data_IF_133686865590
#
_entry.id   IF_133686865590
#
_cell.length_a   1.000
_cell.length_b   1.000
_cell.length_c   1.000
_cell.angle_alpha   90.00
_cell.angle_beta   90.00
_cell.angle_gamma   90.00
#
_symmetry.space_group_name_H-M   'P 1'
#
loop_
_entity.id
_entity.type
_entity.pdbx_description
1 polymer ?
#
# COMPACT_ATOMS: atom_id res chain seq x y z
N UNK A 1 11.09 6.98 -21.15
CA UNK A 1 10.76 6.71 -19.12
C UNK A 1 10.66 4.81 -19.56
N UNK A 2 11.07 4.38 -18.66
CA UNK A 2 12.11 2.72 -19.04
C UNK A 2 10.78 1.92 -18.48
N UNK A 3 10.67 0.74 -19.41
CA UNK A 3 9.80 -0.41 -19.55
C UNK A 3 10.06 -1.05 -18.84
N UNK A 4 11.41 -1.65 -18.77
CA UNK A 4 11.51 -2.86 -17.97
C UNK A 4 11.90 -2.45 -16.47
N UNK A 5 12.54 -1.37 -15.67
CA UNK A 5 12.17 -0.60 -14.46
C UNK A 5 10.75 -0.92 -13.84
N UNK A 6 9.40 -0.73 -14.99
CA UNK A 6 8.04 -0.77 -14.92
C UNK A 6 7.53 -2.45 -14.45
N UNK A 7 8.58 -3.49 -15.58
CA UNK A 7 8.37 -4.39 -15.39
C UNK A 7 8.54 -5.19 -13.99
N UNK A 8 9.68 -4.45 -13.56
CA UNK A 8 10.56 -5.08 -12.13
C UNK A 8 9.36 -4.32 -11.05
N UNK A 9 9.02 -3.89 -11.25
CA UNK A 9 8.16 -3.26 -10.06
C UNK A 9 6.95 -4.07 -9.93
N UNK A 10 6.12 -4.49 -10.80
CA UNK A 10 5.22 -5.40 -11.07
C UNK A 10 4.85 -6.46 -11.44
N UNK A 11 6.34 -7.47 -11.10
CA UNK A 11 6.74 -8.82 -10.95
C UNK A 11 7.15 -8.56 -9.30
N UNK A 12 7.86 -7.87 -9.12
CA UNK A 12 7.95 -8.25 -7.31
C UNK A 12 6.81 -7.67 -6.60
N UNK A 13 6.31 -6.70 -6.80
CA UNK A 13 4.68 -6.81 -6.71
C UNK A 13 3.45 -8.14 -6.67
N UNK A 14 3.49 -8.61 -7.65
CA UNK A 14 2.84 -9.91 -7.82
C UNK A 14 3.56 -11.06 -7.24
N UNK A 15 4.78 -11.11 -6.87
CA UNK A 15 5.18 -12.19 -6.36
C UNK A 15 5.15 -12.27 -4.35
N UNK A 16 4.91 -10.70 -4.27
CA UNK A 16 4.34 -10.69 -2.95
C UNK A 16 3.00 -10.68 -2.49
N UNK A 17 2.54 -10.77 -3.21
CA UNK A 17 0.97 -11.57 -3.30
C UNK A 17 0.27 -13.07 -4.13
N UNK A 18 1.50 -13.82 -4.37
CA UNK A 18 1.68 -14.94 -4.57
C UNK A 18 1.16 -16.22 -3.93
N UNK A 19 1.44 -15.85 -2.67
CA UNK A 19 0.94 -17.27 -1.43
C UNK A 19 -0.56 -16.55 -1.07
N UNK A 20 -1.43 -17.49 0.41
CA UNK A 20 -2.18 -17.54 0.39
C UNK A 20 -2.66 -16.19 0.78
N UNK A 21 -3.81 -15.43 0.41
CA UNK A 21 -4.47 -14.31 1.32
C UNK A 21 -4.87 -14.77 2.69
N UNK A 22 -5.01 -13.62 3.67
CA UNK A 22 -5.35 -14.07 5.17
C UNK A 22 -6.99 -12.70 5.20
N UNK A 23 -7.52 -12.76 5.99
CA UNK A 23 -9.02 -11.92 6.06
C UNK A 23 -8.22 -10.48 6.32
N UNK A 24 -8.52 -9.39 5.62
CA UNK A 24 -8.52 -8.09 5.90
C UNK A 24 -8.33 -7.73 7.08
N UNK A 25 -7.96 -7.23 7.79
CA UNK A 25 -7.19 -6.43 9.16
C UNK A 25 -7.96 -5.43 9.39
N UNK A 26 -8.88 -5.07 10.62
CA UNK A 26 -9.65 -4.55 11.19
C UNK A 26 -11.07 -4.11 9.96
N UNK A 27 -11.16 -5.55 8.83
CA UNK A 27 -12.47 -4.82 8.39
C UNK A 27 -13.63 -5.29 8.80
N UNK A 28 -14.20 -5.14 9.85
CA UNK A 28 -15.65 -4.48 10.15
C UNK A 28 -15.25 -2.93 10.72
N UNK A 29 -13.94 -2.48 11.26
CA UNK A 29 -14.14 -0.80 11.04
C UNK A 29 -13.97 -0.11 9.78
N UNK A 30 -13.18 -0.54 9.38
CA UNK A 30 -12.77 -0.13 7.98
C UNK A 30 -14.43 -0.19 7.07
N UNK A 31 -15.00 -1.33 7.15
CA UNK A 31 -16.62 -1.68 6.15
C UNK A 31 -17.45 -0.54 6.89
N UNK A 32 -17.40 -0.27 8.09
CA UNK A 32 -18.54 0.40 8.58
C UNK A 32 -18.01 1.38 8.39
N UNK A 33 -16.96 2.34 8.19
CA UNK A 33 -16.75 3.70 7.99
C UNK A 33 -16.51 3.65 6.28
N UNK A 34 -16.91 2.61 5.82
CA UNK A 34 -16.23 2.94 3.85
C UNK A 34 -18.10 3.11 3.72
N UNK A 35 -18.97 3.02 4.14
CA UNK A 35 -20.21 2.68 4.12
C UNK A 35 -20.14 1.66 2.77
N UNK A 36 -21.23 1.96 1.77
CA UNK A 36 -21.74 1.59 0.13
C UNK A 36 -20.46 0.57 -0.23
N UNK A 37 -19.54 1.07 0.12
CA UNK A 37 -17.85 0.91 -1.03
C UNK A 37 -17.81 -0.25 0.01
N UNK A 38 -17.72 -1.62 -0.92
CA UNK A 38 -17.60 -2.83 0.22
C UNK A 38 -16.01 -3.47 -0.22
N UNK A 39 -15.27 -3.78 0.90
CA UNK A 39 -14.14 -4.05 0.85
C UNK A 39 -14.17 -5.80 0.78
N UNK A 40 -15.28 -6.46 0.58
CA UNK A 40 -15.52 -7.96 0.54
C UNK A 40 -14.66 -8.39 -0.59
N UNK A 41 -14.14 -9.50 -0.40
CA UNK A 41 -13.06 -10.24 -1.40
C UNK A 41 -11.57 -9.68 -1.44
N UNK A 42 -10.99 -8.60 -0.75
CA UNK A 42 -9.96 -7.72 -0.24
C UNK A 42 -9.14 -9.09 0.40
N UNK A 43 -7.95 -9.55 0.17
CA UNK A 43 -6.84 -10.59 0.60
C UNK A 43 -5.85 -9.69 1.27
N UNK A 44 -5.75 -10.25 2.25
CA UNK A 44 -4.34 -9.45 3.14
C UNK A 44 -3.39 -10.58 3.12
N UNK A 45 -1.57 -10.31 2.46
CA UNK A 45 -0.63 -10.52 2.44
C UNK A 45 0.07 -9.90 3.49
N UNK A 46 0.77 -10.67 4.90
CA UNK A 46 1.25 -10.20 5.62
C UNK A 46 2.48 -11.23 5.94
N UNK A 47 2.38 -12.04 5.18
CA UNK A 47 3.83 -13.41 5.42
C UNK A 47 4.95 -12.43 4.45
N UNK A 48 6.28 -13.67 5.00
CA UNK A 48 7.41 -13.03 4.51
C UNK A 48 7.81 -12.27 3.17
N UNK A 49 6.84 -13.34 2.29
CA UNK A 49 7.54 -12.72 0.86
C UNK A 49 6.66 -11.47 0.43
N UNK A 50 5.51 -10.98 1.31
CA UNK A 50 4.70 -9.48 1.26
C UNK A 50 5.76 -8.73 1.83
N UNK A 51 6.24 -9.02 2.79
CA UNK A 51 6.90 -8.30 3.68
C UNK A 51 8.40 -7.53 3.04
N UNK A 52 9.14 -8.87 2.71
CA UNK A 52 10.15 -8.23 1.63
C UNK A 52 9.83 -7.93 0.14
N UNK A 53 8.66 -7.95 -0.71
CA UNK A 53 8.53 -6.94 -1.45
C UNK A 53 7.77 -5.50 -1.37
N UNK A 54 6.72 -5.59 -0.57
CA UNK A 54 6.64 -4.16 0.57
C UNK A 54 8.11 -3.11 0.32
N UNK A 55 9.00 -4.15 1.22
CA UNK A 55 10.09 -3.29 1.60
C UNK A 55 11.23 -3.18 0.65
N UNK A 56 11.27 -3.77 -0.43
CA UNK A 56 12.05 -3.72 -1.73
C UNK A 56 11.46 -2.66 -2.71
N UNK A 57 10.05 -2.65 -2.67
CA UNK A 57 9.47 -1.28 -3.16
C UNK A 57 9.79 0.09 -2.63
N UNK A 58 10.36 0.20 -1.44
CA UNK A 58 10.14 0.90 -0.09
C UNK A 58 8.88 1.73 0.47
N UNK A 59 7.87 1.00 0.34
CA UNK A 59 6.63 1.22 0.86
C UNK A 59 6.15 0.22 1.93
N UNK A 60 5.40 0.78 2.73
CA UNK A 60 5.08 0.11 3.67
C UNK A 60 3.67 -1.31 3.94
N UNK A 61 2.82 -0.74 2.59
CA UNK A 61 2.07 -1.40 2.16
C UNK A 61 1.81 -1.09 0.30
N UNK A 62 1.34 -1.83 -0.32
CA UNK A 62 0.60 -1.53 -1.49
C UNK A 62 -0.32 -2.38 -1.64
N UNK A 63 -1.41 -2.17 -2.76
CA UNK A 63 -2.14 -2.63 -2.93
C UNK A 63 -2.21 -3.32 -5.08
N UNK A 64 -2.56 -3.94 -5.48
CA UNK A 64 -2.40 -5.00 -6.57
C UNK A 64 -3.88 -5.25 -6.85
N UNK A 65 -4.55 -5.06 -7.45
CA UNK A 65 -5.91 -5.28 -7.95
C UNK A 65 -6.75 -5.93 -6.46
N UNK A 66 -7.23 -6.44 -6.15
CA UNK A 66 -8.00 -7.35 -4.70
C UNK A 66 -7.28 -8.09 -3.68
N UNK A 67 -5.66 -7.60 -4.20
CA UNK A 67 -4.95 -7.80 -2.98
C UNK A 67 -3.72 -7.01 -2.16
N UNK A 68 -3.70 -6.74 -1.06
CA UNK A 68 -3.09 -6.14 -0.37
C UNK A 68 -2.18 -6.50 0.42
N UNK A 69 -0.51 -6.01 0.28
CA UNK A 69 0.69 -6.42 0.72
C UNK A 69 1.18 -5.86 1.97
N UNK A 70 1.75 -6.35 3.13
CA UNK A 70 1.84 -5.08 3.92
C UNK A 70 3.17 -5.71 4.81
N UNK A 71 4.16 -4.73 4.61
CA UNK A 71 5.69 -4.82 5.11
C UNK A 71 6.10 -5.16 6.45
N UNK A 72 4.69 -5.26 7.81
CA UNK A 72 4.72 -5.63 8.73
C UNK A 72 3.72 -6.94 8.64
N UNK A 73 3.39 -7.80 10.25
CA UNK A 73 2.75 -9.01 9.99
C UNK A 73 1.28 -8.19 10.67
N UNK A 74 1.35 -7.19 11.63
CA UNK A 74 0.14 -6.11 12.20
C UNK A 74 0.17 -4.87 11.77
N UNK A 75 -1.00 -4.56 10.14
CA UNK A 75 -0.92 -3.12 9.90
C UNK A 75 -1.91 -2.19 10.89
N UNK A 76 -1.44 -1.33 10.98
CA UNK A 76 -2.56 -0.86 11.67
C UNK A 76 -3.45 -0.10 10.75
N UNK A 77 -4.37 0.42 12.01
CA UNK A 77 -5.92 0.47 11.11
C UNK A 77 -5.56 1.68 10.50
N UNK A 78 -4.86 2.81 10.25
CA UNK A 78 -4.21 3.65 9.37
C UNK A 78 -4.22 3.05 8.00
N UNK A 79 -2.94 2.33 8.11
CA UNK A 79 -2.37 0.97 6.95
C UNK A 79 -3.59 0.47 6.25
N UNK A 80 -4.23 -0.04 6.99
CA UNK A 80 -5.18 -1.17 5.99
C UNK A 80 -6.15 0.04 5.90
N UNK A 81 -6.66 0.98 6.28
CA UNK A 81 -7.48 1.81 5.27
C UNK A 81 -7.07 2.83 4.24
N UNK A 82 -6.01 2.94 4.52
CA UNK A 82 -5.07 3.44 3.51
C UNK A 82 -5.27 2.70 1.73
N UNK A 83 -5.25 1.39 2.18
CA UNK A 83 -4.73 0.23 1.18
C UNK A 83 -6.27 0.25 0.51
N UNK A 84 -6.88 -0.28 1.67
CA UNK A 84 -8.32 -0.80 0.89
C UNK A 84 -9.15 0.33 0.32
N UNK A 85 -8.42 1.86 0.57
CA UNK A 85 -9.24 3.07 -0.41
C UNK A 85 -8.67 2.71 -1.81
N UNK A 86 -7.55 2.71 -1.86
CA UNK A 86 -6.75 1.74 -3.03
C UNK A 86 -7.39 0.77 -3.53
N UNK A 87 -7.84 -0.29 -3.10
CA UNK A 87 -8.42 -1.17 -3.63
C UNK A 87 -9.67 -0.24 -4.62
N UNK A 88 -10.62 0.01 -3.68
CA UNK A 88 -11.52 0.84 -3.77
C UNK A 88 -11.50 2.08 -5.59
N UNK A 89 -10.07 2.34 -5.20
CA UNK A 89 -9.72 3.36 -6.46
C UNK A 89 -9.53 2.26 -7.85
N UNK A 90 -9.15 1.39 -7.48
CA UNK A 90 -8.66 0.22 -8.62
C UNK A 90 -9.96 -0.20 -9.23
N UNK A 91 -10.70 -0.97 -8.29
CA UNK A 91 -12.17 -1.35 -8.97
C UNK A 91 -13.31 -0.07 -9.49
N UNK A 92 -13.10 1.39 -9.02
CA UNK A 92 -13.62 2.21 -9.73
C UNK A 92 -12.93 2.60 -11.17
N UNK A 93 -12.11 1.91 -11.91
CA UNK A 93 -10.83 1.82 -12.57
C UNK A 93 -10.08 3.21 -12.86
N UNK A 94 -9.69 3.59 -11.74
CA UNK A 94 -8.86 4.53 -11.69
C UNK A 94 -7.40 4.23 -12.58
N UNK A 95 -7.02 5.19 -13.86
CA UNK A 95 -6.12 4.05 -14.63
C UNK A 95 -4.68 4.84 -13.74
N UNK A 96 -3.68 4.46 -13.39
CA UNK A 96 -2.51 5.43 -12.78
C UNK A 96 -1.63 5.96 -14.00
N UNK A 97 -1.24 6.63 -14.56
CA UNK A 97 0.00 7.29 -15.66
C UNK A 97 1.23 6.18 -14.96
N UNK A 98 1.17 5.46 -15.68
CA UNK A 98 2.54 4.31 -15.95
C UNK A 98 1.90 2.92 -14.94
N UNK A 99 1.21 2.62 -14.51
CA UNK A 99 0.41 2.00 -13.26
C UNK A 99 1.41 1.91 -12.12
N UNK A 100 1.85 2.74 -11.68
CA UNK A 100 2.56 2.48 -10.30
C UNK A 100 1.78 3.96 -9.82
N UNK A 101 1.34 4.13 -8.24
CA UNK A 101 0.42 5.28 -8.04
C UNK A 101 1.74 6.49 -7.25
N UNK A 102 1.39 7.52 -7.42
CA UNK A 102 2.49 8.52 -7.30
C UNK A 102 2.42 9.75 -6.07
N UNK A 103 3.36 9.09 -4.82
CA UNK A 103 3.43 9.82 -3.61
C UNK A 103 2.64 11.42 -3.72
N UNK A 104 1.35 11.81 -3.33
CA UNK A 104 0.61 13.33 -3.25
C UNK A 104 -0.26 13.45 -4.26
N UNK A 105 -0.40 12.38 -5.37
CA UNK A 105 -1.13 12.45 -6.04
C UNK A 105 -3.03 12.54 -5.55
N UNK A 106 -4.04 13.28 -6.00
CA UNK A 106 -5.28 13.13 -5.70
C UNK A 106 -5.24 12.13 -5.23
N UNK A 107 -5.30 10.75 -5.45
CA UNK A 107 -5.18 9.34 -5.22
C UNK A 107 -4.92 8.99 -3.63
N UNK A 108 -3.47 9.21 -3.79
CA UNK A 108 -2.97 9.22 -2.73
C UNK A 108 -3.14 9.97 -1.41
N UNK A 109 -3.68 11.52 -1.79
CA UNK A 109 -4.52 12.45 -0.68
C UNK A 109 -5.64 12.19 -0.46
N UNK A 110 -6.40 11.21 -1.37
CA UNK A 110 -7.76 10.82 -0.76
C UNK A 110 -7.83 9.53 0.12
N UNK A 111 -6.66 8.66 -0.57
CA UNK A 111 -6.52 7.72 0.83
C UNK A 111 -6.33 8.45 1.88
N UNK A 112 -5.34 8.64 2.59
CA UNK A 112 -4.96 9.68 3.75
C UNK A 112 -6.12 10.22 4.63
N UNK A 113 -7.11 10.91 3.88
CA UNK A 113 -7.99 11.79 4.23
C UNK A 113 -9.32 10.38 4.15
N UNK A 114 -9.20 9.31 3.87
CA UNK A 114 -10.34 8.23 4.20
C UNK A 114 -9.70 7.45 5.35
N UNK A 115 -7.69 7.10 5.32
CA UNK A 115 -7.57 6.61 6.70
C UNK A 115 -7.32 7.17 7.87
N UNK A 116 -7.76 8.87 7.86
CA UNK A 116 -7.98 9.54 9.20
C UNK A 116 -9.44 9.39 9.41
N UNK A 117 -10.33 9.38 8.52
CA UNK A 117 -11.89 9.32 8.57
C UNK A 117 -11.96 8.22 9.96
N UNK A 118 -11.37 6.87 8.90
CA UNK A 118 -11.42 5.59 9.96
C UNK A 118 -10.95 5.86 10.78
N UNK A 119 -9.79 5.82 11.39
CA UNK A 119 -8.96 6.10 12.65
C UNK A 119 -10.04 7.01 13.48
N UNK A 120 -10.18 8.12 13.13
CA UNK A 120 -11.86 8.78 14.18
C UNK A 120 -12.81 8.21 14.17
N UNK A 121 -13.57 7.27 13.77
CA UNK A 121 -14.35 6.70 14.00
C UNK A 121 -15.40 7.25 13.37
N UNK A 122 -15.16 8.14 12.06
CA UNK A 122 -16.15 8.80 11.21
C UNK A 122 -16.48 7.69 10.18
N UNK A 123 -18.18 8.29 9.12
CA UNK A 123 -17.41 8.07 7.67
C UNK A 123 -16.85 8.64 6.87
N UNK A 124 -16.17 7.59 6.04
CA UNK A 124 -15.49 7.97 4.86
C UNK A 124 -15.89 7.85 3.50
N UNK A 125 -17.33 7.48 3.66
CA UNK A 125 -18.12 7.22 2.30
C UNK A 125 -18.37 8.51 1.30
N UNK A 126 -18.40 9.62 1.47
CA UNK A 126 -18.24 10.83 0.90
C UNK A 126 -16.99 11.12 -0.22
N UNK A 127 -16.39 10.90 0.93
CA UNK A 127 -14.64 10.63 0.26
C UNK A 127 -14.27 10.01 -0.35
N UNK A 128 -14.79 8.70 -0.51
CA UNK A 128 -14.98 7.63 -1.71
C UNK A 128 -15.97 7.71 -2.51
N UNK A 129 -16.83 8.07 -2.84
CA UNK A 129 -17.85 8.67 -3.38
C UNK A 129 -17.28 9.62 -4.73
N UNK A 130 -16.30 10.32 -4.45
CA UNK A 130 -15.55 10.93 -5.01
C UNK A 130 -14.76 10.86 -6.31
N UNK A 131 -14.21 8.98 -5.83
CA UNK A 131 -13.91 8.35 -7.22
C UNK A 131 -14.51 7.70 -8.26
N UNK A 132 -15.78 7.39 -7.66
CA UNK A 132 -16.73 7.02 -8.94
C UNK A 132 -17.27 7.83 -9.88
N UNK A 133 -17.54 9.21 -9.41
CA UNK A 133 -17.82 10.01 -10.22
C UNK A 133 -16.48 10.80 -11.42
N UNK A 134 -15.39 10.46 -11.16
CA UNK A 134 -14.25 10.74 -12.02
C UNK A 134 -13.84 9.92 -13.13
N UNK A 135 -13.79 8.49 -13.06
CA UNK A 135 -13.64 7.67 -13.37
C UNK A 135 -14.08 7.36 -15.18
N UNK A 136 -12.97 8.11 -16.49
CA UNK A 136 -13.61 7.40 -17.64
C UNK A 136 -13.62 5.55 -17.73
N UNK A 137 -13.82 5.28 -18.07
CA UNK A 137 -13.67 3.53 -18.24
C UNK A 137 -12.66 3.53 -19.17
N UNK A 138 -11.48 2.95 -18.89
CA UNK A 138 -10.36 1.82 -19.66
C UNK A 138 -10.09 0.93 -18.54
N UNK A 139 -10.60 -0.49 -19.30
CA UNK A 139 -9.36 -1.95 -18.64
C UNK A 139 -8.57 -1.79 -18.67
N UNK A 140 -7.57 -1.37 -17.68
CA UNK A 140 -6.24 -1.81 -17.89
C UNK A 140 -5.71 -2.39 -16.40
N UNK A 141 -4.75 -3.06 -16.97
CA UNK A 141 -4.40 -4.57 -15.95
C UNK A 141 -3.40 -3.89 -14.76
N UNK A 142 -3.83 -4.81 -13.64
CA UNK A 142 -2.75 -4.90 -12.56
C UNK A 142 -2.29 -3.17 -11.75
N UNK A 143 -2.57 -2.23 -11.68
CA UNK A 143 -1.78 -1.18 -11.28
C UNK A 143 -1.44 -1.64 -9.92
N UNK A 144 -0.56 -1.42 -9.38
CA UNK A 144 0.57 -1.52 -8.40
C UNK A 144 0.13 0.57 -7.47
N UNK A 145 -0.18 0.37 -6.47
CA UNK A 145 -0.49 1.52 -5.23
C UNK A 145 0.12 1.16 -4.23
N UNK A 146 1.22 2.31 -3.62
CA UNK A 146 2.61 2.05 -2.92
C UNK A 146 2.26 3.35 -1.97
N UNK A 147 1.85 2.86 -0.53
CA UNK A 147 2.28 3.84 0.57
C UNK A 147 3.76 4.00 0.96
N UNK A 148 4.43 5.28 0.83
CA UNK A 148 5.44 5.42 1.02
C UNK A 148 5.97 5.79 2.65
N UNK A 149 6.97 5.58 2.56
CA UNK A 149 7.39 5.70 4.05
C UNK A 149 7.22 7.49 5.07
N UNK A 150 7.42 8.47 4.73
CA UNK A 150 6.97 9.81 4.85
C UNK A 150 5.70 10.46 4.49
N UNK A 151 4.74 9.19 3.98
CA UNK A 151 3.00 9.91 3.97
C UNK A 151 2.74 9.43 5.20
N UNK A 152 3.00 8.19 5.59
CA UNK A 152 2.35 7.50 7.06
C UNK A 152 2.77 8.22 8.62
N UNK A 153 4.75 8.99 8.38
CA UNK A 153 4.54 9.82 9.53
C UNK A 153 3.54 11.05 9.04
N UNK A 154 3.09 11.89 7.95
CA UNK A 154 2.24 12.77 8.24
C UNK A 154 0.87 12.64 8.22
N UNK A 155 0.40 11.11 7.96
CA UNK A 155 -1.14 11.01 8.56
C UNK A 155 -1.90 10.33 9.49
N UNK A 156 -0.59 10.60 10.70
CA UNK A 156 -0.88 10.40 12.08
C UNK A 156 -0.45 12.18 12.59
N UNK A 157 -0.38 13.05 12.20
CA UNK A 157 0.03 13.82 13.19
C UNK A 157 -1.77 14.67 13.61
N UNK A 158 -1.69 13.93 14.32
CA UNK A 158 -3.17 14.95 15.52
C UNK A 158 -3.17 13.44 16.71
N UNK A 159 -3.29 12.60 15.98
CA UNK A 159 -3.10 11.55 17.11
C UNK A 159 -1.90 11.15 18.78
N UNK A 160 -2.09 12.03 19.96
CA UNK A 160 -0.62 11.64 20.39
C UNK A 160 -0.36 10.27 20.91
N UNK A 161 0.52 9.82 20.96
CA UNK A 161 1.29 8.90 21.39
C UNK A 161 2.53 9.65 21.99
N UNK A 162 2.50 9.24 23.59
CA UNK A 162 3.72 9.56 24.29
C UNK A 162 4.89 8.82 24.00
N UNK A 163 6.24 9.31 23.42
CA UNK A 163 7.19 8.26 23.62
C UNK A 163 8.06 8.89 23.84
N UNK A 164 8.55 9.44 25.10
CA UNK A 164 10.36 10.05 24.92
C UNK A 164 11.42 9.76 24.68
N UNK A 165 12.48 10.65 24.62
CA UNK A 165 13.88 10.84 24.93
C UNK A 165 14.68 10.06 24.09
N UNK A 166 15.33 9.72 22.66
CA UNK A 166 16.34 9.55 22.01
C UNK A 166 16.57 10.52 20.83
N UNK A 167 17.10 11.30 20.86
CA UNK A 167 18.09 12.43 19.36
C UNK A 167 18.99 11.90 19.32
N UNK A 168 19.18 11.61 17.86
CA UNK A 168 20.53 11.75 17.16
C UNK A 168 20.64 11.91 15.38
N UNK A 169 21.17 12.78 15.19
CA UNK A 169 20.82 13.77 13.76
C UNK A 169 20.33 13.47 12.04
N UNK A 170 20.07 12.67 11.71
CA UNK A 170 19.71 12.06 10.45
C UNK A 170 19.79 13.41 9.49
N UNK A 171 21.08 13.96 8.95
CA UNK A 171 21.30 14.82 7.32
C UNK A 171 20.61 13.94 6.74
N UNK A 172 19.51 14.69 5.93
CA UNK A 172 19.05 14.39 4.98
C UNK A 172 20.18 13.93 3.80
N UNK A 173 20.35 13.06 3.03
CA UNK A 173 21.01 12.91 1.98
C UNK A 173 20.03 13.11 0.64
N UNK A 174 20.50 14.20 -0.40
CA UNK A 174 20.30 14.94 -1.46
C UNK A 174 20.13 13.55 -2.45
N UNK A 175 19.01 12.41 -2.44
CA UNK A 175 18.54 11.90 -3.66
C UNK A 175 19.62 11.12 -4.57
N UNK A 176 20.72 10.65 -4.09
CA UNK A 176 21.91 9.96 -4.88
C UNK A 176 21.41 8.62 -4.64
N UNK A 177 20.93 7.64 -5.12
CA UNK A 177 20.84 6.36 -5.45
C UNK A 177 22.10 5.60 -5.85
N UNK A 178 23.22 4.76 -4.89
CA UNK A 178 23.44 3.49 -5.82
C UNK A 178 23.64 2.67 -4.90
N UNK A 179 22.31 1.53 -5.27
CA UNK A 179 22.74 0.07 -5.43
C UNK A 179 24.29 -0.01 -5.46
N UNK A 180 25.21 -0.49 -4.24
CA UNK A 180 26.31 -1.75 -4.12
C UNK A 180 26.87 -1.43 -2.67
N UNK A 181 26.06 -2.42 -2.00
CA UNK A 181 26.64 -4.00 -0.93
C UNK A 181 26.30 -4.91 -0.94
N UNK A 182 26.70 -6.35 -1.32
CA UNK A 182 26.60 -7.53 -1.17
C UNK A 182 25.65 -8.12 -0.55
N UNK A 183 24.41 -8.69 -0.80
CA UNK A 183 23.84 -9.76 0.22
C UNK A 183 23.89 -11.10 -0.89
N UNK A 184 24.83 -11.86 -0.67
CA UNK A 184 24.61 -12.94 -1.06
C UNK A 184 23.57 -13.66 -0.32
N UNK A 185 22.31 -14.24 -0.55
CA UNK A 185 21.90 -15.74 -0.18
C UNK A 185 21.23 -16.68 -1.51
N UNK A 186 21.87 -17.55 -1.42
CA UNK A 186 21.69 -18.83 -1.94
C UNK A 186 20.70 -19.99 -1.73
N UNK A 187 19.24 -19.84 -2.04
CA UNK A 187 18.45 -20.86 -1.49
C UNK A 187 18.05 -21.81 -3.40
N UNK A 188 18.86 -22.88 -3.39
CA UNK A 188 18.41 -23.67 -4.21
C UNK A 188 18.27 -25.05 -3.26
N UNK A 189 16.97 -25.43 -3.11
CA UNK A 189 17.09 -26.71 -2.69
C UNK A 189 16.61 -27.69 -3.58
N UNK A 190 17.53 -28.44 -3.71
CA UNK A 190 17.56 -29.66 -4.80
C UNK A 190 17.16 -31.31 -4.39
N UNK A 191 16.15 -31.70 -4.58
CA UNK A 191 15.91 -32.79 -3.78
C UNK A 191 15.61 -33.85 -5.02
N UNK A 192 17.14 -34.70 -4.79
CA UNK A 192 16.76 -35.86 -5.28
C UNK A 192 17.89 -36.79 -4.86
N UNK A 193 17.68 -38.09 -4.46
CA UNK A 193 18.44 -39.31 -4.10
C UNK A 193 19.35 -39.67 -2.96
#
# INVERSE_FOLDING_TARGET
MDTSARGGVQELAAAGVAGSAEHYPHAQAIQSAFGRHSIDGIGAHTGPEAQLAARSLHARAYAMGDRVAFSKPTPSLAEAAHEAAHVVQQRAGVTLEGGVGRSGDRYEQQADRVAAAVVEGRSAEAELDGVSAGARSSSGDGGVQMMGEAAALRSVRGVGIKTGNQVAPVRSTDGKSYAKQGFLLTIWSDSTF
#
